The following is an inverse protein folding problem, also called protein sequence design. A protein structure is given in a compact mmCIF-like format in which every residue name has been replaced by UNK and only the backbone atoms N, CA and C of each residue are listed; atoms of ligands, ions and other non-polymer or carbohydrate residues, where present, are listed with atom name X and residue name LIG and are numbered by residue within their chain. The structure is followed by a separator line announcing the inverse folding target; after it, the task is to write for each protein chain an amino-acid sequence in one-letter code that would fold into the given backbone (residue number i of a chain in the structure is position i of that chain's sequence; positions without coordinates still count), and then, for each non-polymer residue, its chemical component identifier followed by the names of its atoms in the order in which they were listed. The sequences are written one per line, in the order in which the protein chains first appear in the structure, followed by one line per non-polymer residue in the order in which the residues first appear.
data_IF_697384385960
#
_entry.id   IF_697384385960
#
_cell.length_a   1.000
_cell.length_b   1.000
_cell.length_c   1.000
_cell.angle_alpha   90.00
_cell.angle_beta   90.00
_cell.angle_gamma   90.00
#
_symmetry.space_group_name_H-M   'P 1'
#
loop_
_entity.id
_entity.type
_entity.pdbx_description
1 polymer ?
#
# COMPACT_ATOMS: atom_id res chain seq x y z
N UNK A 1 10.16 -23.55 -15.12
CA UNK A 1 9.14 -22.28 -15.79
C UNK A 1 7.99 -22.70 -16.78
N UNK A 2 7.05 -22.51 -16.66
CA UNK A 2 6.25 -22.55 -17.89
C UNK A 2 5.74 -21.10 -17.79
N UNK A 3 6.28 -20.76 -19.47
CA UNK A 3 5.38 -19.08 -19.52
C UNK A 3 3.75 -18.82 -19.24
N UNK A 4 3.71 -17.77 -18.88
CA UNK A 4 2.38 -16.75 -18.50
C UNK A 4 1.95 -16.37 -19.89
N UNK A 5 0.87 -16.48 -20.10
CA UNK A 5 0.05 -16.23 -21.24
C UNK A 5 -1.63 -15.88 -20.97
N UNK A 6 -1.93 -14.98 -21.44
CA UNK A 6 -3.91 -14.80 -20.95
C UNK A 6 -3.71 -12.91 -20.88
N UNK A 7 -5.11 -12.92 -20.16
CA UNK A 7 -5.31 -11.62 -19.29
C UNK A 7 -5.28 -11.69 -17.78
N UNK A 8 -5.31 -10.84 -17.36
CA UNK A 8 -5.18 -10.26 -16.00
C UNK A 8 -5.86 -9.02 -15.42
N UNK A 9 -6.92 -8.96 -14.41
CA UNK A 9 -7.34 -7.98 -14.33
C UNK A 9 -7.00 -7.06 -12.73
N UNK A 10 -6.16 -5.58 -12.49
CA UNK A 10 -5.69 -5.31 -11.60
C UNK A 10 -6.81 -4.82 -10.58
N UNK A 11 -7.22 -5.35 -9.43
CA UNK A 11 -8.05 -4.90 -8.44
C UNK A 11 -7.42 -3.66 -7.70
N UNK A 12 -8.49 -2.85 -7.07
CA UNK A 12 -8.01 -1.26 -6.17
C UNK A 12 -6.69 -1.77 -5.59
N UNK A 13 -6.46 -0.75 -5.08
CA UNK A 13 -5.11 -0.60 -4.87
C UNK A 13 -5.19 -1.09 -2.60
N UNK A 14 -4.62 -1.65 -2.30
CA UNK A 14 -4.82 -1.71 -1.08
C UNK A 14 -4.25 -0.18 -0.53
N UNK A 15 -3.09 0.51 -0.95
CA UNK A 15 -2.32 1.20 -0.06
C UNK A 15 -3.12 2.51 0.07
N UNK A 16 -4.49 2.68 -1.02
CA UNK A 16 -5.13 3.49 -1.24
C UNK A 16 -7.06 2.91 -0.59
N UNK A 17 -7.10 1.84 -0.52
CA UNK A 17 -8.42 1.25 0.16
C UNK A 17 -8.32 1.50 1.63
N UNK A 18 -7.02 1.72 2.25
CA UNK A 18 -7.50 1.59 3.45
C UNK A 18 -7.37 3.16 4.15
N UNK A 19 -6.72 4.30 4.06
CA UNK A 19 -7.19 5.40 4.12
C UNK A 19 -8.67 6.05 3.57
N UNK A 20 -9.01 5.29 2.59
CA UNK A 20 -9.93 5.74 2.26
C UNK A 20 -11.36 4.70 2.95
N UNK A 21 -10.86 4.12 3.39
CA UNK A 21 -11.96 3.51 4.46
C UNK A 21 -11.79 4.44 5.61
N UNK A 22 -11.15 4.79 6.01
CA UNK A 22 -11.06 5.42 7.18
C UNK A 22 -11.79 7.12 7.58
N UNK A 23 -11.69 7.73 5.83
CA UNK A 23 -12.20 9.35 5.34
C UNK A 23 -13.68 9.26 5.61
N UNK A 24 -14.31 7.78 5.95
CA UNK A 24 -15.90 7.84 6.25
C UNK A 24 -16.18 8.56 7.58
N UNK A 25 -14.97 8.13 8.24
CA UNK A 25 -14.98 8.60 10.05
C UNK A 25 -15.63 10.41 10.15
N UNK A 26 -15.00 11.27 8.73
CA UNK A 26 -15.43 12.60 8.51
C UNK A 26 -16.45 13.01 8.47
N UNK A 27 -17.44 12.00 8.34
CA UNK A 27 -18.57 12.81 8.13
C UNK A 27 -19.85 11.85 8.56
N UNK A 28 -20.89 12.16 9.28
CA UNK A 28 -22.34 11.48 9.29
C UNK A 28 -23.42 10.51 8.31
N UNK A 29 -22.80 11.04 7.25
CA UNK A 29 -23.82 10.61 6.24
C UNK A 29 -22.76 9.27 5.18
N UNK A 30 -23.16 8.55 4.11
CA UNK A 30 -22.94 7.42 3.41
C UNK A 30 -21.94 7.76 2.67
N UNK A 31 -20.81 6.63 2.79
CA UNK A 31 -19.87 6.88 1.81
C UNK A 31 -19.81 5.27 0.80
N UNK A 32 -19.88 5.91 -0.50
CA UNK A 32 -19.92 4.24 -1.54
C UNK A 32 -18.78 4.42 -2.05
N UNK A 33 -18.27 2.98 -1.43
CA UNK A 33 -17.08 2.79 -2.03
C UNK A 33 -17.37 1.67 -3.43
N UNK A 34 -16.28 2.12 -4.43
CA UNK A 34 -15.97 0.70 -5.86
C UNK A 34 -14.91 0.51 -5.34
N UNK A 35 -14.54 -0.63 -5.85
CA UNK A 35 -13.15 -1.20 -6.37
C UNK A 35 -12.31 -1.63 -5.43
N UNK A 36 -13.06 -2.06 -3.96
CA UNK A 36 -12.18 -2.15 -3.12
C UNK A 36 -11.96 -3.19 -3.02
N UNK A 37 -10.46 -3.77 -3.01
CA UNK A 37 -10.00 -4.87 -3.33
C UNK A 37 -10.44 -5.93 -1.71
N UNK A 38 -10.60 -7.05 -2.47
CA UNK A 38 -11.14 -8.21 -1.20
C UNK A 38 -9.50 -8.78 -0.10
N UNK A 39 -9.16 -8.15 0.58
CA UNK A 39 -8.12 -8.23 1.02
C UNK A 39 -7.81 -8.29 2.67
N UNK A 40 -7.49 -9.16 3.32
CA UNK A 40 -6.70 -9.40 4.89
C UNK A 40 -6.99 -7.58 5.23
N UNK A 41 -6.40 -7.40 5.57
CA UNK A 41 -6.29 -5.87 5.55
C UNK A 41 -7.20 -5.04 5.90
N UNK A 42 -7.94 -4.96 4.46
CA UNK A 42 -9.49 -4.32 4.12
C UNK A 42 -10.43 -5.02 5.46
N UNK A 43 -10.01 -6.01 5.46
CA UNK A 43 -11.09 -6.85 6.06
C UNK A 43 -11.01 -6.16 8.03
N UNK A 44 -9.89 -6.35 7.83
CA UNK A 44 -9.06 -6.05 9.59
C UNK A 44 -9.61 -4.49 9.75
N UNK A 45 -9.77 -3.47 8.54
CA UNK A 45 -10.04 -2.34 8.54
C UNK A 45 -11.19 -2.05 9.04
N UNK A 46 -12.04 -3.29 8.10
CA UNK A 46 -13.84 -2.78 7.75
C UNK A 46 -14.18 -3.02 9.34
N UNK A 47 -13.70 -4.68 9.97
CA UNK A 47 -13.70 -4.88 11.37
C UNK A 47 -13.53 -3.88 12.49
N UNK A 48 -12.39 -3.15 12.61
CA UNK A 48 -12.09 -2.10 12.87
C UNK A 48 -12.98 -0.69 13.13
N UNK A 49 -13.32 -0.29 11.65
CA UNK A 49 -14.60 0.55 11.45
C UNK A 49 -15.83 -0.07 12.40
N UNK A 50 -16.45 -0.93 12.58
CA UNK A 50 -17.18 -1.53 13.36
C UNK A 50 -17.51 -1.45 14.46
N UNK A 51 -16.62 -1.84 15.07
CA UNK A 51 -15.99 -1.86 16.08
C UNK A 51 -16.22 -0.28 17.03
N UNK A 52 -15.83 0.94 16.27
CA UNK A 52 -15.98 1.97 16.49
C UNK A 52 -17.58 2.84 16.17
N UNK A 53 -17.83 2.01 15.77
CA UNK A 53 -19.76 2.11 15.53
C UNK A 53 -19.90 2.44 13.72
N UNK A 54 -19.35 2.15 12.98
CA UNK A 54 -19.36 2.41 11.54
C UNK A 54 -20.34 1.21 11.03
N UNK A 55 -21.64 1.60 10.51
CA UNK A 55 -22.21 0.46 9.78
C UNK A 55 -21.38 0.00 8.67
N UNK A 56 -21.23 -0.82 8.16
CA UNK A 56 -20.32 -1.95 7.10
C UNK A 56 -21.73 -2.24 6.01
N UNK A 57 -21.82 -2.34 5.11
CA UNK A 57 -23.15 -2.46 4.14
C UNK A 57 -22.58 -3.23 2.67
N UNK A 58 -22.73 -4.08 2.25
CA UNK A 58 -22.44 -4.90 1.20
C UNK A 58 -23.75 -4.78 0.07
N UNK A 59 -23.91 -3.80 -0.16
CA UNK A 59 -25.12 -3.75 -1.62
C UNK A 59 -25.32 -5.16 -1.78
N UNK A 60 -24.43 -5.76 -2.64
CA UNK A 60 -24.36 -7.24 -3.15
C UNK A 60 -23.68 -7.99 -2.34
N UNK A 61 -23.91 -8.68 -1.18
CA UNK A 61 -23.46 -9.35 -0.43
C UNK A 61 -22.18 -10.79 -1.41
N UNK A 62 -22.52 -11.32 -2.82
CA UNK A 62 -21.41 -11.69 -3.65
C UNK A 62 -20.24 -10.55 -3.80
N UNK A 63 -20.45 -9.28 -4.09
CA UNK A 63 -19.45 -8.09 -4.64
C UNK A 63 -18.84 -7.68 -3.89
N UNK A 64 -18.05 -7.89 -2.68
CA UNK A 64 -17.01 -7.42 -1.62
C UNK A 64 -16.40 -6.12 -1.77
N UNK A 65 -16.28 -5.93 -3.83
CA UNK A 65 -15.36 -4.87 -3.69
C UNK A 65 -16.32 -3.37 -3.92
N UNK A 66 -17.83 -3.76 -3.20
CA UNK A 66 -18.85 -2.66 -3.16
C UNK A 66 -19.25 -2.35 -2.24
N UNK A 67 -18.92 -1.48 -1.39
CA UNK A 67 -19.10 -1.18 0.07
C UNK A 67 -19.85 -0.13 0.46
N UNK A 68 -21.07 0.29 1.17
CA UNK A 68 -21.19 1.26 2.43
C UNK A 68 -20.87 1.66 3.60
N UNK A 69 -20.50 2.35 3.83
CA UNK A 69 -19.80 3.19 4.49
C UNK A 69 -20.64 3.98 5.94
N UNK A 70 -21.27 4.00 6.84
CA UNK A 70 -22.11 4.75 7.56
C UNK A 70 -21.57 5.14 8.97
N UNK A 71 -21.51 6.48 9.04
CA UNK A 71 -20.61 6.70 10.21
C UNK A 71 -21.20 7.31 10.82
N UNK A 72 -22.53 7.50 11.20
CA UNK A 72 -23.55 8.38 11.34
C UNK A 72 -23.30 8.26 13.25
N UNK A 73 -23.39 6.89 13.90
CA UNK A 73 -23.46 6.75 15.77
C UNK A 73 -22.24 5.92 15.56
N UNK A 74 -21.39 6.73 15.52
CA UNK A 74 -19.88 6.49 16.50
C UNK A 74 -20.14 5.93 17.99
N UNK A 75 -19.93 5.10 18.31
CA UNK A 75 -19.83 4.75 19.38
C UNK A 75 -18.85 4.74 20.72
N UNK A 76 -17.65 4.85 19.93
CA UNK A 76 -15.73 5.16 20.52
C UNK A 76 -14.89 5.94 19.32
N UNK A 77 -13.91 6.28 20.38
CA UNK A 77 -13.13 6.74 19.73
C UNK A 77 -11.79 6.39 19.90
N UNK A 78 -12.35 5.28 20.12
CA UNK A 78 -10.54 4.54 20.82
C UNK A 78 -10.68 3.40 20.27
N UNK A 79 -9.49 3.19 19.25
CA UNK A 79 -8.80 1.69 18.42
C UNK A 79 -7.53 1.30 19.56
N UNK A 80 -8.40 0.07 20.01
CA UNK A 80 -7.23 -0.53 21.52
C UNK A 80 -6.10 -1.23 20.49
N UNK A 81 -5.15 -1.79 21.19
CA UNK A 81 -4.11 -2.78 21.21
C UNK A 81 -4.49 -3.89 20.08
N UNK A 82 -5.47 -4.58 21.04
CA UNK A 82 -6.29 -5.86 19.85
C UNK A 82 -6.61 -5.57 18.86
N UNK A 83 -7.36 -4.78 18.19
CA UNK A 83 -7.14 -4.00 16.91
C UNK A 83 -6.31 -3.53 16.18
N UNK A 84 -5.38 -3.19 16.38
CA UNK A 84 -4.60 -2.49 15.72
C UNK A 84 -2.96 -2.92 15.75
N UNK A 85 -3.02 -4.13 16.60
CA UNK A 85 -1.57 -5.16 16.34
C UNK A 85 -1.35 -5.41 15.19
N UNK A 86 -2.34 -5.96 14.65
CA UNK A 86 -1.99 -6.96 13.33
C UNK A 86 -2.16 -6.02 11.92
N UNK A 87 -1.95 -4.45 11.99
CA UNK A 87 -2.24 -3.74 10.86
C UNK A 87 -1.79 -2.45 11.41
N UNK A 88 -0.83 -1.96 11.21
CA UNK A 88 0.12 -0.66 11.44
C UNK A 88 -1.09 0.61 10.95
N UNK A 89 -1.84 0.21 9.35
CA UNK A 89 -2.49 1.14 8.63
C UNK A 89 -3.86 1.80 9.99
N UNK A 90 -4.12 1.16 10.67
CA UNK A 90 -4.85 1.13 12.19
C UNK A 90 -5.04 2.70 13.04
N UNK A 91 -3.30 3.21 12.77
CA UNK A 91 -3.26 4.80 12.87
C UNK A 91 -3.89 5.62 12.03
N UNK A 92 -4.64 5.53 11.08
CA UNK A 92 -5.20 6.18 10.08
C UNK A 92 -6.38 6.51 10.30
N UNK A 93 -7.14 6.33 11.54
CA UNK A 93 -8.18 6.41 12.40
C UNK A 93 -7.98 7.45 13.35
N UNK A 94 -6.66 8.27 13.98
CA UNK A 94 -6.50 8.69 14.28
C UNK A 94 -6.64 10.21 14.19
N UNK A 95 -6.44 10.46 13.02
CA UNK A 95 -6.82 12.14 12.41
C UNK A 95 -8.23 12.19 12.47
N UNK A 96 -8.64 11.72 11.69
CA UNK A 96 -10.61 11.26 11.29
C UNK A 96 -11.43 11.83 13.00
N UNK A 97 -10.99 10.41 13.71
CA UNK A 97 -11.78 10.63 15.09
C UNK A 97 -11.35 12.11 15.81
N UNK A 98 -9.92 12.17 15.80
CA UNK A 98 -9.88 13.97 16.77
C UNK A 98 -10.37 14.80 15.88
N UNK A 99 -10.65 15.54 14.53
CA UNK A 99 -11.24 16.00 13.51
C UNK A 99 -12.19 16.07 14.04
N UNK A 100 -13.31 14.63 14.23
CA UNK A 100 -14.69 14.95 14.54
C UNK A 100 -15.48 14.71 15.84
N UNK A 101 -14.54 13.87 16.72
CA UNK A 101 -15.20 13.60 17.40
C UNK A 101 -14.41 14.30 18.75
N UNK A 102 -13.63 15.09 18.16
CA UNK A 102 -12.49 16.17 19.74
C UNK A 102 -11.52 15.66 19.98
N UNK A 103 -11.60 14.14 20.25
CA UNK A 103 -10.67 13.02 20.80
C UNK A 103 -10.70 12.03 20.14
N UNK A 104 -9.83 11.88 20.82
CA UNK A 104 -8.89 9.99 20.07
C UNK A 104 -8.23 9.65 20.64
N UNK A 105 -8.34 8.30 21.09
CA UNK A 105 -7.18 7.32 22.02
C UNK A 105 -7.23 6.00 21.06
N UNK A 106 -5.83 6.20 20.23
CA UNK A 106 -5.14 5.15 19.38
C UNK A 106 -3.95 4.17 19.76
N UNK A 107 -4.51 2.68 19.92
CA UNK A 107 -3.16 2.25 20.46
C UNK A 107 -1.98 2.45 19.21
N UNK A 108 -0.56 2.88 19.83
CA UNK A 108 0.75 2.48 18.93
C UNK A 108 0.22 1.53 18.25
N UNK A 109 1.23 1.36 17.02
CA UNK A 109 1.11 0.26 16.27
C UNK A 109 2.38 -0.23 16.77
N UNK A 110 2.46 -1.70 16.62
CA UNK A 110 3.15 -2.26 17.15
C UNK A 110 4.30 -2.43 16.11
N UNK A 111 5.54 -3.36 16.28
CA UNK A 111 6.59 -3.17 15.64
C UNK A 111 6.50 -3.77 13.94
N UNK A 112 7.15 -2.84 13.24
CA UNK A 112 7.41 -3.80 12.15
C UNK A 112 8.72 -4.83 11.45
N UNK A 113 8.57 -5.71 10.91
CA UNK A 113 9.45 -6.72 10.12
C UNK A 113 10.26 -6.47 9.77
N UNK A 114 10.08 -4.92 8.56
CA UNK A 114 10.80 -4.68 7.85
C UNK A 114 11.31 -3.03 7.69
N UNK A 115 11.26 -2.52 9.42
CA UNK A 115 11.83 -1.78 9.48
C UNK A 115 10.97 -0.39 10.77
N UNK A 116 11.85 0.33 11.29
CA UNK A 116 11.10 1.23 11.91
C UNK A 116 9.84 2.37 11.56
N UNK A 117 8.64 2.44 11.78
CA UNK A 117 7.83 3.51 11.13
C UNK A 117 7.32 4.39 11.86
N UNK A 118 7.81 5.27 12.34
CA UNK A 118 7.66 6.34 13.48
C UNK A 118 6.61 7.04 13.93
N UNK A 119 5.85 7.28 14.44
CA UNK A 119 4.27 8.27 14.35
C UNK A 119 4.53 9.36 14.59
N UNK A 120 5.76 9.92 15.24
CA UNK A 120 6.45 11.03 15.69
C UNK A 120 5.46 12.32 14.60
N UNK A 121 6.31 12.26 13.19
CA UNK A 121 5.33 13.53 12.28
C UNK A 121 3.45 13.78 11.94
N UNK A 122 2.85 12.52 12.60
CA UNK A 122 1.43 12.76 13.15
C UNK A 122 1.06 13.55 14.16
N UNK A 123 1.71 12.94 15.31
CA UNK A 123 1.69 13.87 16.59
C UNK A 123 1.85 15.36 16.42
N UNK A 124 3.44 15.74 15.24
CA UNK A 124 4.08 16.82 15.63
C UNK A 124 2.87 17.28 14.80
N UNK A 125 2.41 17.01 13.47
CA UNK A 125 1.36 17.40 12.79
C UNK A 125 0.11 18.43 13.54
N UNK A 126 -0.35 17.11 14.44
CA UNK A 126 -1.67 17.27 15.08
C UNK A 126 -1.34 18.33 16.29
N UNK A 127 -0.49 18.36 17.02
CA UNK A 127 -0.25 19.37 17.87
C UNK A 127 0.11 20.71 17.41
N UNK A 128 0.66 20.52 16.44
CA UNK A 128 0.90 22.12 15.24
C UNK A 128 -0.89 22.67 15.13
N UNK A 129 -1.65 21.16 14.95
CA UNK A 129 -2.85 22.24 14.54
C UNK A 129 -3.53 22.75 16.06
N UNK A 130 -3.68 22.57 17.09
CA UNK A 130 -3.84 22.29 18.48
C UNK A 130 -4.40 21.66 19.22
N UNK A 131 -3.73 19.96 19.07
CA UNK A 131 -4.51 18.98 19.64
C UNK A 131 -3.39 19.00 20.61
N UNK A 132 -3.87 18.72 22.06
CA UNK A 132 -3.17 18.07 23.06
C UNK A 132 -3.37 16.65 23.06
N UNK A 133 -1.79 16.07 23.13
CA UNK A 133 -1.61 14.56 23.12
C UNK A 133 -0.19 14.54 23.81
N UNK A 134 -0.85 12.94 24.40
CA UNK A 134 0.41 12.35 25.42
C UNK A 134 -0.09 10.74 24.74
N UNK A 135 1.53 10.29 25.21
CA UNK A 135 1.46 8.72 25.29
C UNK A 135 1.89 8.11 26.34
N UNK A 136 0.31 7.28 26.71
CA UNK A 136 0.22 6.78 27.94
C UNK A 136 -0.28 5.23 28.08
N UNK A 137 0.61 4.31 28.67
CA UNK A 137 0.61 2.94 28.56
C UNK A 137 0.57 2.04 27.07
N UNK A 138 1.20 2.83 26.35
CA UNK A 138 0.85 2.19 24.95
C UNK A 138 -0.04 3.00 23.77
N UNK A 139 -0.89 4.35 24.27
CA UNK A 139 -2.00 4.56 23.60
C UNK A 139 -1.82 6.26 23.36
N UNK A 140 -1.45 7.03 22.20
CA UNK A 140 -1.54 8.03 21.83
C UNK A 140 -2.87 8.69 22.15
N UNK A 141 -3.41 9.49 22.98
CA UNK A 141 -4.42 10.36 23.67
C UNK A 141 -4.09 11.47 23.14
N UNK A 142 -5.19 11.54 22.21
CA UNK A 142 -5.53 13.15 21.45
C UNK A 142 -6.68 13.87 21.85
N UNK A 143 -6.84 15.37 22.11
CA UNK A 143 -7.90 16.02 22.31
C UNK A 143 -7.69 17.45 21.74
N UNK A 144 -8.87 18.33 21.20
CA UNK A 144 -8.68 19.76 21.39
C UNK A 144 -9.10 20.31 22.49
N UNK A 145 -8.40 21.35 22.62
CA UNK A 145 -8.89 22.45 23.43
C UNK A 145 -9.12 23.73 23.28
N UNK A 146 -9.52 24.01 21.66
CA UNK A 146 -10.51 24.95 21.18
C UNK A 146 -11.86 25.27 21.74
N UNK A 147 -11.98 26.47 21.68
CA UNK A 147 -13.59 26.75 22.30
C UNK A 147 -14.57 26.19 21.52
N UNK A 148 -14.42 25.67 20.35
CA UNK A 148 -14.75 25.44 18.86
C UNK A 148 -15.23 23.98 19.08
N UNK A 149 -13.53 23.06 19.79
CA UNK A 149 -13.68 21.93 19.53
C UNK A 149 -12.71 21.68 18.29
N UNK A 150 -12.96 22.33 17.57
CA UNK A 150 -12.20 21.93 16.10
C UNK A 150 -10.61 22.25 16.41
N UNK A 151 -9.99 21.73 15.53
CA UNK A 151 -8.70 21.82 15.15
C UNK A 151 -8.65 22.52 14.46
N UNK A 152 -7.34 23.27 14.39
CA UNK A 152 -6.90 24.83 14.10
C UNK A 152 -6.09 24.48 12.46
N UNK A 153 -6.28 25.07 11.57
CA UNK A 153 -5.11 25.34 10.48
C UNK A 153 -3.81 25.89 10.97
N UNK A 154 -2.86 25.07 10.11
CA UNK A 154 -1.22 25.45 10.84
C UNK A 154 -0.59 25.06 9.26
N UNK A 155 0.54 26.07 9.15
CA UNK A 155 1.42 25.71 7.93
C UNK A 155 2.36 24.03 9.49
N UNK A 156 2.21 23.07 8.49
CA UNK A 156 3.05 22.17 8.58
C UNK A 156 4.30 21.31 7.62
N UNK A 157 5.20 21.51 8.30
CA UNK A 157 6.43 21.30 7.53
C UNK A 157 7.18 20.06 8.18
N UNK A 158 6.89 18.64 7.50
CA UNK A 158 7.22 17.20 7.96
C UNK A 158 8.90 17.19 8.32
N UNK A 159 9.54 16.30 8.62
CA UNK A 159 11.20 16.10 8.97
C UNK A 159 11.22 15.45 8.07
N UNK A 160 10.48 14.10 7.59
CA UNK A 160 10.59 13.17 6.59
C UNK A 160 9.27 12.81 5.56
N UNK A 161 9.21 12.23 5.00
CA UNK A 161 8.26 12.17 3.53
C UNK A 161 7.47 10.78 4.35
N UNK A 162 6.04 11.20 5.17
CA UNK A 162 5.43 9.89 5.51
C UNK A 162 4.59 10.24 4.64
N UNK A 163 3.85 8.59 4.20
CA UNK A 163 2.57 8.32 3.54
C UNK A 163 1.53 8.28 4.61
N UNK A 164 1.53 7.44 5.13
CA UNK A 164 0.11 7.29 6.08
C UNK A 164 0.02 9.13 7.41
N UNK A 165 1.35 9.66 7.38
CA UNK A 165 1.26 10.77 7.96
C UNK A 165 0.75 12.03 6.94
N UNK A 166 1.14 11.92 6.27
CA UNK A 166 0.17 12.57 4.76
C UNK A 166 -1.32 12.66 4.90
N UNK A 167 -1.51 11.37 4.69
CA UNK A 167 -3.07 11.00 5.11
C UNK A 167 -3.75 11.38 5.88
N UNK A 168 -3.10 11.49 7.63
CA UNK A 168 -3.98 11.36 8.36
C UNK A 168 -4.03 12.84 9.17
N UNK A 169 -2.62 13.40 8.56
CA UNK A 169 -2.94 15.11 8.46
C UNK A 169 -3.74 15.91 7.35
N UNK A 170 -3.90 15.06 6.34
CA UNK A 170 -4.63 15.38 5.00
C UNK A 170 -6.18 15.55 5.58
N UNK A 171 -6.61 14.08 6.23
CA UNK A 171 -8.17 14.03 6.80
C UNK A 171 -8.66 14.92 7.83
N UNK A 172 -7.39 15.48 8.91
CA UNK A 172 -7.55 16.69 9.95
C UNK A 172 -7.91 17.57 9.75
N UNK A 173 -7.03 17.56 8.62
CA UNK A 173 -7.66 19.28 8.06
C UNK A 173 -8.39 19.35 7.54
N UNK A 174 -9.02 18.63 6.88
CA UNK A 174 -10.82 18.82 5.92
C UNK A 174 -11.84 19.63 7.05
N UNK A 175 -11.35 19.17 8.20
CA UNK A 175 -12.56 19.51 9.40
C UNK A 175 -11.80 21.01 10.67
N UNK A 176 -10.66 20.95 10.00
CA UNK A 176 -10.16 22.07 10.65
C UNK A 176 -10.65 23.79 10.54
N UNK A 177 -10.24 24.73 11.53
CA UNK A 177 -10.66 25.92 11.47
C UNK A 177 -9.63 26.20 10.90
N UNK A 178 -9.96 26.94 9.26
CA UNK A 178 -8.79 28.04 8.99
C UNK A 178 -8.22 26.75 7.87
N UNK A 179 -7.05 27.65 7.14
CA UNK A 179 -6.04 26.98 6.39
C UNK A 179 -5.06 26.39 6.27
N UNK A 180 -4.91 24.71 6.08
CA UNK A 180 -3.36 24.16 6.65
C UNK A 180 -3.04 23.98 5.39
N UNK A 181 -1.89 24.41 6.00
CA UNK A 181 -0.16 23.75 4.68
C UNK A 181 0.35 22.98 4.94
N UNK A 182 0.17 21.85 4.17
CA UNK A 182 0.81 20.56 4.70
C UNK A 182 2.13 20.75 3.69
N UNK A 183 3.53 20.74 3.90
CA UNK A 183 4.49 20.84 3.04
C UNK A 183 5.54 19.74 3.13
N UNK A 184 6.47 19.29 2.01
CA UNK A 184 7.03 17.98 2.06
C UNK A 184 6.23 16.45 2.36
N UNK A 185 4.57 16.90 1.98
CA UNK A 185 4.19 15.81 1.47
C UNK A 185 4.39 14.99 0.65
N UNK A 186 3.85 13.58 0.99
CA UNK A 186 3.69 12.43 0.39
C UNK A 186 2.89 12.66 -1.20
N UNK A 187 3.26 12.20 -2.14
CA UNK A 187 3.25 12.17 -3.09
C UNK A 187 2.38 11.51 -4.52
N UNK A 188 2.69 10.06 -3.55
CA UNK A 188 2.14 8.45 -3.54
C UNK A 188 0.90 8.47 -4.63
N UNK A 189 0.50 8.18 -5.77
CA UNK A 189 -1.10 8.57 -6.20
C UNK A 189 -2.16 7.59 -5.46
N UNK A 190 -1.47 7.08 -4.31
CA UNK A 190 -2.86 6.65 -3.55
C UNK A 190 -3.02 7.80 -2.24
N UNK A 191 -2.01 8.50 -2.00
CA UNK A 191 -2.38 10.02 -1.29
C UNK A 191 -3.48 10.99 -2.19
N UNK A 192 -3.26 10.73 -3.13
CA UNK A 192 -4.19 11.55 -4.18
C UNK A 192 -5.29 10.81 -4.75
N UNK A 193 -5.70 9.65 -4.14
CA UNK A 193 -6.85 8.88 -4.84
C UNK A 193 -7.59 9.51 -3.47
N UNK A 194 -7.00 9.27 -2.16
CA UNK A 194 -7.29 9.78 -1.19
C UNK A 194 -7.86 11.58 -1.12
N UNK A 195 -7.27 12.05 -1.42
CA UNK A 195 -7.56 13.73 -1.81
C UNK A 195 -8.80 13.86 -2.78
N UNK A 196 -8.84 13.05 -3.63
CA UNK A 196 -9.86 13.06 -4.66
C UNK A 196 -11.47 12.32 -3.76
N UNK A 197 -11.70 12.19 -2.71
CA UNK A 197 -12.60 11.30 -2.47
C UNK A 197 -12.59 12.65 -1.48
N UNK A 198 -12.09 12.81 -0.74
CA UNK A 198 -12.48 13.98 0.10
C UNK A 198 -13.03 15.47 -0.26
N UNK A 199 -12.29 15.67 -1.50
CA UNK A 199 -13.14 16.75 -2.56
C UNK A 199 -14.31 16.52 -3.14
N UNK A 200 -14.74 15.39 -3.32
CA UNK A 200 -15.66 14.67 -3.51
C UNK A 200 -16.70 15.02 -2.35
N UNK A 201 -16.47 14.61 -0.98
CA UNK A 201 -17.31 14.69 -0.01
C UNK A 201 -17.40 16.11 0.51
N UNK A 202 -17.01 17.28 -0.40
CA UNK A 202 -16.93 18.59 0.16
C UNK A 202 -15.76 19.45 0.49
N UNK A 203 -14.55 18.51 0.42
CA UNK A 203 -13.05 19.05 0.87
C UNK A 203 -12.58 20.32 -0.04
N UNK A 204 -11.91 21.47 0.35
CA UNK A 204 -11.18 22.44 -0.03
C UNK A 204 -9.87 21.95 -0.31
N UNK A 205 -8.84 21.19 -1.21
CA UNK A 205 -8.11 20.99 -1.46
C UNK A 205 -7.29 21.17 -2.65
N UNK A 206 -5.99 21.85 -2.63
CA UNK A 206 -5.03 22.63 -3.69
C UNK A 206 -4.16 21.71 -3.75
N UNK A 207 -2.87 21.75 -4.51
CA UNK A 207 -1.95 20.80 -4.64
C UNK A 207 -1.98 19.46 -4.79
N UNK A 208 -2.67 18.35 -5.52
CA UNK A 208 -3.05 17.40 -5.08
C UNK A 208 -1.97 16.94 -6.37
N UNK A 209 -1.41 15.82 -5.58
CA UNK A 209 0.15 15.23 -6.85
C UNK A 209 1.32 15.88 -6.43
N UNK A 210 1.40 16.63 -5.41
CA UNK A 210 2.74 17.66 -5.18
C UNK A 210 3.00 17.38 -3.81
N UNK A 211 4.01 18.08 -3.49
CA UNK A 211 4.54 18.27 -2.21
C UNK A 211 4.04 19.17 -1.36
N UNK A 212 3.16 19.86 -1.57
CA UNK A 212 2.58 21.10 -1.15
C UNK A 212 1.68 21.14 -1.35
N UNK A 213 0.57 20.64 -0.18
CA UNK A 213 -1.30 20.63 -0.10
C UNK A 213 -1.75 22.00 0.32
N UNK A 214 -2.66 22.19 0.32
CA UNK A 214 -3.52 23.73 1.01
C UNK A 214 -4.95 22.90 1.31
N UNK A 215 -5.26 22.99 2.27
CA UNK A 215 -6.80 22.62 2.62
C UNK A 215 -6.79 23.57 3.42
N UNK A 216 -8.56 24.17 3.16
CA UNK A 216 -9.39 25.14 3.96
C UNK A 216 -10.19 24.21 4.40
N UNK A 217 -9.92 24.81 5.58
CA UNK A 217 -10.99 23.50 6.81
C UNK A 217 -12.76 23.56 6.26
N UNK A 218 -13.26 22.85 6.39
CA UNK A 218 -14.77 23.25 6.31
C UNK A 218 -15.81 22.84 7.82
N UNK A 219 -16.54 23.10 7.51
CA UNK A 219 -17.53 22.52 9.02
C UNK A 219 -18.00 21.40 9.04
N UNK A 220 -18.52 20.86 8.01
CA UNK A 220 -19.24 19.77 7.33
C UNK A 220 -18.97 19.26 6.08
N UNK A 221 -18.56 18.09 6.25
CA UNK A 221 -18.39 17.00 5.03
C UNK A 221 -19.47 16.05 4.60
N UNK A 222 -19.91 15.68 3.30
CA UNK A 222 -21.32 15.14 3.27
C UNK A 222 -20.77 13.26 2.21
N UNK A 223 -21.66 13.09 2.04
CA UNK A 223 -21.94 11.68 1.08
C UNK A 223 -21.10 12.03 -0.14
N UNK A 224 -20.38 10.94 -0.45
CA UNK A 224 -19.86 10.73 -1.65
C UNK A 224 -19.78 9.29 -2.43
N UNK A 225 -19.44 9.05 -3.75
CA UNK A 225 -19.56 7.72 -4.18
C UNK A 225 -17.77 8.09 -4.73
N UNK A 226 -17.10 6.98 -4.60
CA UNK A 226 -15.73 7.14 -5.18
C UNK A 226 -15.00 5.41 -5.80
N UNK A 227 -14.80 5.64 -6.40
CA UNK A 227 -13.72 3.68 -7.00
C UNK A 227 -12.53 4.18 -6.55
N UNK A 228 -11.78 3.34 -5.80
CA UNK A 228 -10.50 3.31 -5.53
C UNK A 228 -9.62 2.62 -6.83
N UNK A 229 -8.45 3.36 -6.81
CA UNK A 229 -7.70 3.44 -7.58
C UNK A 229 -6.84 2.19 -8.06
N UNK A 230 -6.99 2.12 -8.94
CA UNK A 230 -6.01 0.21 -9.60
C UNK A 230 -4.49 0.03 -8.86
N UNK A 231 -4.30 -0.94 -8.64
CA UNK A 231 -3.48 -1.27 -7.28
C UNK A 231 -2.20 -1.44 -8.42
N UNK A 232 -1.04 -0.44 -8.57
CA UNK A 232 -0.03 -0.09 -9.28
C UNK A 232 1.29 -1.30 -8.94
N UNK A 233 1.23 -1.42 -7.40
CA UNK A 233 2.02 -2.52 -7.04
C UNK A 233 1.46 -3.81 -7.62
N UNK A 234 0.39 -4.37 -7.85
CA UNK A 234 -0.14 -5.93 -8.09
C UNK A 234 -0.06 -5.55 -9.92
N UNK A 235 -0.23 -4.91 -10.01
CA UNK A 235 0.17 -4.36 -11.68
C UNK A 235 1.41 -4.65 -12.09
N UNK A 236 2.49 -4.33 -11.16
CA UNK A 236 4.00 -4.31 -11.33
C UNK A 236 4.69 -5.72 -10.84
N UNK A 237 4.29 -6.59 -9.73
CA UNK A 237 3.86 -7.55 -9.84
C UNK A 237 3.52 -8.97 -10.71
N UNK A 238 3.06 -8.67 -11.73
CA UNK A 238 2.25 -9.26 -12.72
C UNK A 238 3.68 -9.22 -13.98
N UNK A 239 3.83 -7.73 -14.02
CA UNK A 239 4.80 -8.09 -14.84
C UNK A 239 6.17 -7.97 -14.83
N UNK A 240 6.86 -8.07 -13.44
CA UNK A 240 7.81 -8.46 -12.77
C UNK A 240 7.53 -10.28 -13.48
N UNK A 241 6.36 -10.95 -12.78
CA UNK A 241 6.31 -12.36 -13.10
C UNK A 241 6.18 -12.98 -14.62
N UNK A 242 5.77 -12.06 -15.03
CA UNK A 242 5.87 -12.04 -16.86
C UNK A 242 7.37 -12.56 -17.40
N UNK A 243 8.39 -10.98 -16.94
CA UNK A 243 9.84 -10.92 -16.89
C UNK A 243 10.74 -12.44 -16.45
N UNK A 244 10.49 -12.41 -15.27
CA UNK A 244 10.71 -13.84 -14.68
C UNK A 244 10.22 -15.25 -15.63
N UNK A 245 8.87 -15.67 -15.72
CA UNK A 245 8.78 -16.79 -16.37
C UNK A 245 8.67 -16.73 -17.59
N UNK A 246 8.94 -15.55 -18.69
CA UNK A 246 8.19 -15.62 -19.83
C UNK A 246 7.20 -15.37 -20.16
N UNK A 247 6.44 -15.44 -21.48
CA UNK A 247 5.62 -15.41 -21.89
C UNK A 247 4.61 -14.24 -22.56
N UNK A 248 4.12 -14.08 -22.60
CA UNK A 248 3.04 -12.40 -23.27
C UNK A 248 1.63 -12.87 -22.29
N UNK A 249 1.64 -11.40 -21.52
CA UNK A 249 -0.24 -11.45 -20.85
C UNK A 249 -0.51 -9.54 -21.10
N UNK A 250 -1.82 -9.42 -21.12
CA UNK A 250 -2.13 -8.41 -21.08
C UNK A 250 -2.63 -8.17 -19.89
N UNK A 251 -2.01 -7.06 -19.40
CA UNK A 251 -2.27 -6.64 -18.01
C UNK A 251 -3.73 -5.36 -17.81
N UNK A 252 -4.45 -5.31 -17.49
CA UNK A 252 -6.12 -4.83 -17.67
C UNK A 252 -6.01 -4.05 -16.94
N UNK A 253 -7.13 -2.65 -16.35
CA UNK A 253 -7.45 -2.18 -15.61
C UNK A 253 -6.40 -1.45 -14.71
N UNK A 254 -5.44 -1.04 -15.21
CA UNK A 254 -4.21 -0.67 -14.29
C UNK A 254 -4.09 1.10 -14.75
N UNK A 255 -3.32 1.51 -13.99
CA UNK A 255 -3.33 2.44 -14.39
C UNK A 255 -1.52 2.75 -14.57
N UNK A 256 -0.63 3.03 -15.77
CA UNK A 256 0.70 2.76 -16.27
C UNK A 256 1.01 4.03 -15.85
N UNK A 257 0.49 5.17 -16.03
CA UNK A 257 1.06 6.45 -15.61
C UNK A 257 1.56 6.87 -13.87
N UNK A 258 0.99 5.54 -13.29
CA UNK A 258 1.51 5.24 -11.85
C UNK A 258 2.44 5.03 -11.89
N UNK A 259 3.35 4.26 -13.13
CA UNK A 259 4.47 3.19 -12.89
C UNK A 259 5.90 3.04 -13.47
N UNK A 260 5.58 4.51 -13.78
CA UNK A 260 6.88 4.90 -14.96
C UNK A 260 8.29 4.42 -14.41
N UNK A 261 8.72 4.77 -13.30
CA UNK A 261 9.70 4.06 -12.73
C UNK A 261 10.32 2.07 -12.95
N UNK A 262 8.77 1.63 -12.63
CA UNK A 262 8.75 0.61 -12.58
C UNK A 262 9.17 -0.40 -14.11
N UNK A 263 8.20 0.82 -15.10
CA UNK A 263 7.96 0.33 -16.63
C UNK A 263 9.40 0.60 -17.21
N UNK A 264 10.40 1.85 -16.95
CA UNK A 264 11.33 1.84 -17.33
C UNK A 264 12.63 1.18 -16.59
N UNK A 265 12.97 0.11 -15.56
CA UNK A 265 13.74 -0.96 -15.07
C UNK A 265 13.70 -2.41 -15.70
N UNK A 266 11.73 -2.44 -16.14
CA UNK A 266 11.37 -4.03 -16.63
C UNK A 266 11.73 -3.41 -18.18
N UNK A 267 11.58 -2.51 -18.70
CA UNK A 267 12.26 -2.53 -20.24
C UNK A 267 14.01 -2.59 -20.60
N UNK A 268 14.41 -2.00 -19.08
CA UNK A 268 16.05 -1.88 -18.77
C UNK A 268 16.20 -3.47 -18.88
N UNK A 269 15.21 -4.30 -18.36
CA UNK A 269 15.34 -5.95 -17.84
C UNK A 269 15.13 -6.43 -19.69
N UNK A 270 14.54 -5.99 -20.07
CA UNK A 270 14.69 -6.51 -21.80
C UNK A 270 13.00 -6.84 -22.05
N UNK A 271 12.01 -6.93 -20.60
CA UNK A 271 10.19 -6.59 -20.81
C UNK A 271 10.26 -5.93 -22.18
N UNK A 272 9.09 -6.45 -23.20
CA UNK A 272 8.93 -6.09 -24.36
C UNK A 272 7.69 -5.33 -23.10
N UNK A 273 7.32 -3.59 -23.50
CA UNK A 273 6.01 -3.62 -23.80
C UNK A 273 5.29 -2.12 -24.25
N UNK A 274 3.99 -2.36 -24.45
CA UNK A 274 3.01 -1.65 -25.14
C UNK A 274 1.95 -0.95 -24.33
N UNK A 275 2.14 0.09 -24.20
CA UNK A 275 1.42 0.65 -22.77
C UNK A 275 0.23 1.40 -23.49
N UNK A 276 -1.19 1.05 -23.01
CA UNK A 276 -1.96 1.79 -23.30
C UNK A 276 -2.44 2.85 -22.42
N UNK A 277 -3.91 3.81 -22.39
CA UNK A 277 -4.34 4.52 -21.07
C UNK A 277 -4.73 3.64 -19.92
N UNK A 278 -5.22 2.24 -19.83
CA UNK A 278 -5.63 1.60 -18.19
C UNK A 278 -4.73 0.04 -18.65
N UNK A 279 -3.92 0.20 -19.12
CA UNK A 279 -3.64 -1.87 -20.00
C UNK A 279 -1.89 -1.47 -20.26
N UNK A 280 -1.28 -2.67 -20.06
CA UNK A 280 0.11 -3.14 -20.48
C UNK A 280 -0.03 -4.25 -21.06
N UNK A 281 0.53 -4.04 -22.39
CA UNK A 281 0.77 -5.66 -22.97
C UNK A 281 2.24 -5.53 -22.81
N UNK A 282 2.60 -6.61 -21.94
CA UNK A 282 4.10 -7.00 -21.81
C UNK A 282 4.64 -8.65 -22.08
N UNK A 283 5.18 -8.61 -23.01
CA UNK A 283 6.13 -9.98 -23.11
C UNK A 283 7.79 -10.16 -22.63
N UNK A 284 7.89 -10.97 -22.48
CA UNK A 284 9.36 -11.64 -22.57
C UNK A 284 9.95 -13.08 -23.19
N UNK A 285 10.90 -12.57 -23.88
CA UNK A 285 11.71 -14.11 -24.45
C UNK A 285 12.67 -14.12 -23.86
N UNK A 286 13.53 -15.37 -24.11
CA UNK A 286 14.71 -15.82 -23.01
C UNK A 286 14.57 -14.91 -21.70
N UNK A 287 16.43 -15.05 -21.28
CA UNK A 287 16.30 -14.59 -20.14
C UNK A 287 16.34 -12.75 -19.60
N UNK A 288 16.25 -12.76 -18.63
CA UNK A 288 16.13 -11.10 -18.11
C UNK A 288 17.51 -10.55 -18.17
N UNK A 289 17.83 -9.18 -18.04
CA UNK A 289 19.14 -8.70 -18.00
C UNK A 289 18.89 -8.29 -16.56
N UNK A 290 20.53 -8.42 -16.10
CA UNK A 290 20.42 -7.63 -14.66
C UNK A 290 20.08 -6.60 -14.65
N UNK A 291 19.73 -5.52 -13.31
CA UNK A 291 19.36 -3.91 -13.60
C UNK A 291 19.29 -3.80 -11.98
N UNK A 292 20.31 -2.93 -11.86
CA UNK A 292 20.66 -2.09 -10.70
C UNK A 292 19.27 -1.10 -10.63
N UNK A 293 19.02 -0.79 -8.68
CA UNK A 293 17.82 0.04 -8.62
C UNK A 293 18.21 0.15 -7.48
N UNK A 294 17.48 1.82 -7.17
CA UNK A 294 17.19 2.33 -5.70
C UNK A 294 16.36 2.42 -5.65
N UNK A 295 15.77 1.72 -4.23
CA UNK A 295 14.43 2.64 -3.57
C UNK A 295 14.20 4.29 -2.93
N UNK A 296 13.06 4.65 -3.47
CA UNK A 296 12.62 6.20 -2.59
C UNK A 296 11.23 6.43 -2.91
N UNK A 297 10.96 7.72 -2.41
CA UNK A 297 9.60 8.09 -2.61
C UNK A 297 9.06 8.44 -3.73
N UNK A 298 7.82 8.26 -4.29
CA UNK A 298 7.14 8.35 -5.50
C UNK A 298 8.01 10.05 -6.05
N UNK A 299 8.02 9.83 -7.23
CA UNK A 299 7.51 9.23 -8.32
C UNK A 299 9.11 8.19 -8.87
N UNK A 300 9.79 7.73 -7.90
CA UNK A 300 11.12 7.58 -7.88
C UNK A 300 10.46 5.78 -7.64
N UNK A 301 11.23 4.44 -8.06
CA UNK A 301 11.11 3.81 -7.74
C UNK A 301 10.90 2.44 -6.41
N UNK A 302 9.45 2.58 -6.22
CA UNK A 302 8.82 1.94 -4.72
C UNK A 302 9.58 0.90 -4.17
N UNK A 303 9.74 0.97 -2.91
CA UNK A 303 9.73 0.10 -1.98
C UNK A 303 8.62 -1.15 -1.76
N UNK A 304 7.68 -0.92 -2.45
CA UNK A 304 7.09 -1.67 -2.73
C UNK A 304 7.04 -2.47 -3.57
N UNK A 305 7.98 -2.71 -4.44
CA UNK A 305 8.31 -3.12 -5.66
C UNK A 305 9.82 -3.57 -5.77
N UNK A 306 10.46 -3.48 -4.59
CA UNK A 306 11.90 -4.00 -4.49
C UNK A 306 12.03 -5.81 -4.23
N UNK A 307 11.77 -6.30 -3.65
CA UNK A 307 11.94 -7.90 -3.60
C UNK A 307 10.94 -8.74 -4.79
N UNK A 308 9.97 -8.16 -5.67
CA UNK A 308 9.57 -8.46 -7.17
C UNK A 308 10.57 -8.07 -8.37
N UNK A 309 11.50 -7.54 -8.26
CA UNK A 309 12.16 -6.53 -9.35
C UNK A 309 13.93 -7.71 -9.24
N UNK A 310 13.81 -7.81 -7.53
CA UNK A 310 14.88 -8.20 -7.06
C UNK A 310 14.92 -10.11 -7.62
N UNK A 311 13.63 -10.76 -7.51
CA UNK A 311 13.45 -12.15 -8.05
C UNK A 311 13.80 -12.08 -9.34
N UNK A 312 13.26 -10.65 -10.36
CA UNK A 312 14.04 -11.23 -11.71
C UNK A 312 15.11 -11.02 -11.77
N UNK A 313 15.71 -10.04 -11.39
CA UNK A 313 17.67 -9.95 -10.90
C UNK A 313 18.30 -11.12 -10.69
N UNK A 314 17.42 -12.01 -9.57
CA UNK A 314 17.91 -13.60 -8.85
C UNK A 314 18.05 -14.66 -10.53
N UNK A 315 17.72 -14.27 -12.06
CA UNK A 315 17.58 -15.29 -12.43
C UNK A 315 18.37 -14.75 -14.08
N UNK A 316 18.55 -13.36 -14.00
CA UNK A 316 18.79 -12.55 -14.75
C UNK A 316 20.30 -12.99 -15.69
N UNK A 317 20.63 -12.18 -16.31
CA UNK A 317 22.13 -12.26 -17.01
C UNK A 317 22.70 -10.93 -16.72
N UNK A 318 24.02 -10.80 -15.68
CA UNK A 318 24.90 -10.73 -15.33
C UNK A 318 24.44 -10.19 -13.52
N UNK A 319 25.22 -9.01 -13.02
CA UNK A 319 24.72 -8.78 -11.49
C UNK A 319 23.89 -7.03 -11.53
N UNK A 320 23.48 -7.59 -10.00
CA UNK A 320 22.54 -6.18 -10.06
C UNK A 320 23.04 -5.46 -8.57
N UNK A 321 22.99 -4.77 -8.46
CA UNK A 321 23.06 -3.78 -6.98
C UNK A 321 21.39 -3.35 -6.59
N UNK A 322 21.23 -3.36 -5.46
CA UNK A 322 19.76 -2.86 -5.24
C UNK A 322 19.86 -2.16 -3.62
N UNK A 323 19.98 -0.81 -3.83
CA UNK A 323 19.95 -0.23 -2.59
C UNK A 323 18.44 0.20 -1.88
N UNK A 324 18.32 -0.11 -0.88
CA UNK A 324 16.60 -0.28 0.05
C UNK A 324 16.68 1.17 0.76
N UNK A 325 16.86 2.35 0.38
CA UNK A 325 16.45 3.74 1.34
C UNK A 325 15.24 3.55 1.73
N UNK A 326 14.27 3.39 1.87
CA UNK A 326 12.70 3.35 2.96
C UNK A 326 13.17 2.63 4.19
N UNK A 327 13.38 1.30 4.26
CA UNK A 327 12.84 0.31 5.31
C UNK A 327 14.38 -0.54 5.43
N UNK A 328 14.80 -0.25 6.33
CA UNK A 328 16.26 -0.64 6.85
C UNK A 328 16.11 -2.07 6.97
N UNK A 329 15.29 -3.15 7.19
CA UNK A 329 14.85 -4.46 7.41
C UNK A 329 14.13 -4.88 6.71
N UNK A 330 14.36 -3.91 5.20
CA UNK A 330 13.57 -4.64 3.84
C UNK A 330 14.16 -6.05 2.98
N UNK A 331 15.08 -6.64 3.71
CA UNK A 331 15.89 -7.77 2.92
C UNK A 331 15.62 -8.88 3.45
N UNK A 332 14.57 -9.31 4.33
CA UNK A 332 14.55 -10.14 4.89
C UNK A 332 14.37 -11.48 3.91
N UNK A 333 13.65 -11.53 3.20
CA UNK A 333 13.14 -12.74 2.02
C UNK A 333 14.63 -12.94 1.51
N UNK A 334 15.63 -12.91 1.34
CA UNK A 334 16.81 -12.60 0.85
C UNK A 334 17.37 -13.98 1.49
N UNK A 335 17.42 -14.40 2.31
CA UNK A 335 17.34 -15.81 2.95
C UNK A 335 16.77 -16.99 2.30
N UNK A 336 15.59 -16.58 2.05
CA UNK A 336 14.54 -17.54 1.49
C UNK A 336 14.80 -17.38 -0.09
N UNK A 337 15.49 -16.35 -0.61
CA UNK A 337 15.54 -16.48 -2.26
C UNK A 337 16.84 -17.32 -2.13
N UNK A 338 17.97 -17.52 -1.75
CA UNK A 338 19.33 -17.97 -1.58
C UNK A 338 18.41 -19.91 -1.67
N UNK A 339 17.62 -19.88 -0.50
CA UNK A 339 17.25 -21.59 -0.51
C UNK A 339 16.87 -22.19 -1.97
N UNK A 340 15.97 -20.94 -2.76
CA UNK A 340 15.76 -21.43 -4.21
C UNK A 340 17.15 -21.20 -5.01
N UNK A 341 17.90 -21.24 -4.26
CA UNK A 341 19.58 -21.26 -5.38
C UNK A 341 20.08 -20.13 -5.20
N UNK A 342 19.15 -18.90 -5.49
CA UNK A 342 19.22 -17.25 -5.83
C UNK A 342 21.40 -17.30 -5.14
N UNK A 343 21.95 -16.14 -5.95
CA UNK A 343 23.17 -15.44 -4.88
C UNK A 343 23.05 -14.41 -4.98
N UNK A 344 22.54 -14.13 -3.66
CA UNK A 344 22.31 -12.64 -3.36
C UNK A 344 23.28 -12.53 -1.49
N UNK A 345 24.03 -11.28 -1.83
CA UNK A 345 24.80 -10.82 -0.70
C UNK A 345 24.08 -9.35 -0.03
N UNK A 346 24.31 -9.38 1.10
CA UNK A 346 23.81 -8.01 1.89
C UNK A 346 24.90 -7.41 2.38
N UNK A 347 25.39 -5.74 1.88
CA UNK A 347 26.04 -5.11 2.73
C UNK A 347 25.28 -3.91 2.94
N UNK A 348 24.80 -3.78 4.37
CA UNK A 348 24.40 -2.50 4.86
C UNK A 348 23.08 -2.48 4.06
N UNK A 349 22.96 -1.41 3.57
CA UNK A 349 21.47 -1.59 2.72
C UNK A 349 21.38 -1.83 1.42
N UNK A 350 22.36 -2.51 1.22
CA UNK A 350 22.54 -2.73 -0.29
C UNK A 350 22.47 -4.34 -0.43
N UNK A 351 21.81 -4.92 -1.63
CA UNK A 351 21.63 -6.35 -1.73
C UNK A 351 22.85 -6.46 -3.15
N UNK A 352 24.04 -7.19 -3.27
CA UNK A 352 24.38 -7.68 -4.64
C UNK A 352 23.97 -8.72 -5.12
N UNK A 353 23.24 -9.14 -6.21
CA UNK A 353 22.34 -10.16 -6.89
C UNK A 353 23.31 -10.42 -7.93
N UNK A 354 23.69 -11.66 -7.77
CA UNK A 354 24.34 -12.22 -9.20
C UNK A 354 23.33 -13.42 -9.66
N UNK A 355 23.02 -12.89 -10.89
CA UNK A 355 21.80 -13.11 -11.96
C UNK A 355 22.69 -14.87 -12.06
N UNK A 356 21.58 -16.22 -11.52
CA UNK A 356 22.27 -17.14 -12.02
C UNK A 356 20.67 -17.82 -12.98
N UNK A 357 21.98 -19.26 -13.45
CA UNK A 357 20.63 -19.15 -14.94
C UNK A 357 19.57 -19.93 -14.87
N UNK A 358 19.61 -20.68 -13.18
CA UNK A 358 18.80 -21.67 -12.67
C UNK A 358 18.18 -21.36 -11.39
N UNK A 359 16.89 -21.28 -10.78
CA UNK A 359 16.52 -21.62 -9.54
C UNK A 359 15.73 -22.85 -9.41
N UNK A 360 16.15 -23.55 -7.87
CA UNK A 360 15.60 -24.85 -7.65
C UNK A 360 14.52 -24.85 -6.60
N UNK A 361 13.46 -25.18 -6.76
CA UNK A 361 11.78 -25.48 -5.81
C UNK A 361 13.01 -25.80 -4.52
N UNK A 362 11.72 -25.17 -3.74
CA UNK A 362 12.30 -25.77 -2.29
C UNK A 362 10.60 -25.35 -1.25
N UNK A 363 11.25 -25.72 0.09
CA UNK A 363 10.42 -25.29 0.72
C UNK A 363 10.68 -23.58 1.43
N UNK A 364 10.18 -22.81 1.40
CA UNK A 364 10.04 -21.23 1.35
C UNK A 364 9.34 -20.64 2.68
N UNK A 365 9.68 -19.65 3.00
CA UNK A 365 8.78 -19.53 4.06
C UNK A 365 8.80 -17.55 3.60
N UNK A 366 7.60 -17.28 3.57
CA UNK A 366 7.14 -15.19 3.71
C UNK A 366 7.29 -14.83 4.82
N UNK A 367 8.48 -13.52 4.77
CA UNK A 367 8.60 -12.83 5.57
C UNK A 367 7.47 -11.78 5.85
N UNK A 368 6.74 -11.22 4.96
CA UNK A 368 5.95 -9.95 4.56
C UNK A 368 5.34 -9.75 3.64
N UNK A 369 4.47 -9.09 2.95
CA UNK A 369 3.22 -8.90 2.34
C UNK A 369 4.13 -8.85 1.14
N UNK A 370 4.96 -8.42 0.67
CA UNK A 370 6.39 -8.03 -0.79
C UNK A 370 7.09 -9.18 -0.89
N UNK A 371 7.47 -9.68 0.04
CA UNK A 371 8.40 -10.61 0.13
C UNK A 371 7.69 -12.27 -0.17
N UNK A 372 6.57 -12.22 0.48
CA UNK A 372 5.35 -13.06 -0.52
C UNK A 372 5.77 -13.71 -2.00
N UNK A 373 5.36 -12.38 -2.45
CA UNK A 373 4.83 -12.26 -3.92
C UNK A 373 6.50 -12.38 -4.01
N UNK A 374 7.28 -12.05 -3.85
CA UNK A 374 8.88 -12.12 -4.58
C UNK A 374 8.97 -13.59 -4.78
N UNK A 375 8.83 -14.60 -3.81
CA UNK A 375 9.14 -16.06 -3.42
C UNK A 375 8.33 -16.90 -4.39
N UNK A 376 6.86 -16.54 -4.75
CA UNK A 376 5.77 -16.97 -5.37
C UNK A 376 6.34 -16.50 -7.21
N UNK A 377 6.92 -15.43 -7.34
CA UNK A 377 7.83 -14.68 -8.37
C UNK A 377 8.47 -15.96 -8.84
N UNK A 378 9.48 -16.04 -8.13
CA UNK A 378 11.15 -16.91 -8.08
C UNK A 378 10.76 -18.29 -8.36
N UNK A 379 9.81 -18.73 -7.34
CA UNK A 379 8.72 -19.74 -7.63
C UNK A 379 8.52 -20.67 -9.27
N UNK A 380 7.94 -19.17 -9.95
CA UNK A 380 7.58 -19.56 -11.40
C UNK A 380 8.39 -19.66 -12.44
N UNK A 381 9.81 -19.43 -12.13
CA UNK A 381 10.66 -19.26 -12.90
C UNK A 381 11.67 -20.35 -12.72
N UNK A 382 11.78 -21.23 -11.44
CA UNK A 382 12.23 -22.05 -10.67
C UNK A 382 12.19 -23.85 -11.16
N UNK A 383 13.10 -24.63 -11.07
CA UNK A 383 12.87 -25.78 -11.46
C UNK A 383 12.46 -26.70 -10.34
N UNK A 384 11.25 -27.76 -10.41
CA UNK A 384 10.82 -28.34 -9.42
C UNK A 384 9.78 -27.95 -8.69
N UNK A 385 9.38 -28.42 -7.62
CA UNK A 385 8.43 -27.83 -6.63
C UNK A 385 8.90 -26.64 -5.82
N UNK A 386 7.82 -25.52 -6.34
CA UNK A 386 7.91 -24.51 -4.97
C UNK A 386 7.15 -24.49 -3.99
N UNK A 387 7.29 -24.77 -2.20
CA UNK A 387 6.30 -24.66 -1.23
C UNK A 387 6.02 -22.97 -0.56
N UNK A 388 5.43 -22.35 -0.39
CA UNK A 388 5.70 -21.34 0.05
C UNK A 388 4.69 -21.05 1.02
N UNK A 389 4.93 -21.02 2.17
CA UNK A 389 4.80 -21.33 4.11
C UNK A 389 3.79 -20.02 3.97
N UNK A 390 3.33 -19.66 5.16
CA UNK A 390 2.55 -18.29 5.65
C UNK A 390 2.50 -17.25 4.75
N UNK A 391 1.27 -18.06 3.64
CA UNK A 391 0.89 -17.28 2.55
C UNK A 391 -0.28 -16.29 3.07
N UNK A 392 -0.79 -16.29 4.41
CA UNK A 392 -1.31 -14.92 5.20
C UNK A 392 -0.70 -13.96 4.85
N UNK A 393 0.56 -14.16 4.71
CA UNK A 393 1.14 -12.60 4.62
C UNK A 393 0.45 -12.01 3.24
N UNK A 394 0.63 -13.19 1.77
CA UNK A 394 0.27 -12.60 0.63
C UNK A 394 -0.95 -12.25 0.80
N UNK A 395 -2.09 -12.53 1.29
CA UNK A 395 -3.26 -12.56 1.57
C UNK A 395 -4.29 -10.87 1.75
N UNK A 396 -2.84 -10.45 2.46
CA UNK A 396 -3.02 -8.99 3.16
C UNK A 396 -2.79 -8.25 1.98
N UNK A 397 -2.19 -8.20 0.93
CA UNK A 397 -2.11 -7.76 0.14
C UNK A 397 -2.47 -8.04 -1.78
N UNK A 398 -2.83 -8.98 -1.93
CA UNK A 398 -3.05 -9.63 -2.74
C UNK A 398 -4.10 -10.63 -3.43
N UNK A 399 -5.40 -10.07 -4.07
CA UNK A 399 -6.42 -10.45 -4.15
C UNK A 399 -6.37 -11.81 -4.72
N UNK A 400 -6.60 -12.77 -4.36
CA UNK A 400 -6.53 -14.42 -5.02
C UNK A 400 -5.53 -14.97 -6.00
N UNK A 401 -4.22 -14.64 -5.59
CA UNK A 401 -2.75 -14.46 -6.51
C UNK A 401 -2.62 -15.39 -7.19
N UNK A 402 -3.28 -16.71 -6.67
CA UNK A 402 -2.63 -17.95 -6.97
C UNK A 402 -4.05 -18.30 -8.03
N UNK A 403 -5.18 -18.05 -8.04
CA UNK A 403 -6.24 -17.96 -9.08
C UNK A 403 -5.90 -17.25 -10.29
N UNK A 404 -5.48 -15.78 -10.27
CA UNK A 404 -5.26 -15.02 -11.10
C UNK A 404 -3.64 -15.79 -12.38
N UNK A 405 -3.08 -16.01 -11.54
CA UNK A 405 -1.93 -16.70 -12.12
C UNK A 405 -1.69 -18.13 -13.04
N UNK A 406 -3.24 -19.18 -11.96
CA UNK A 406 -3.56 -20.51 -12.91
C UNK A 406 -4.17 -19.99 -13.86
N UNK A 407 -4.95 -18.71 -14.21
CA UNK A 407 -5.72 -18.02 -15.33
C UNK A 407 -4.67 -17.61 -16.55
N UNK A 408 -3.34 -17.54 -16.27
CA UNK A 408 -2.15 -17.13 -17.00
C UNK A 408 -1.38 -18.21 -17.18
N UNK A 409 -2.03 -19.79 -17.26
CA UNK A 409 -1.50 -20.79 -16.92
C UNK A 409 -0.58 -21.42 -16.44
N UNK A 410 0.14 -20.76 -14.91
CA UNK A 410 0.67 -21.08 -13.95
C UNK A 410 0.51 -21.96 -13.38
N UNK A 411 1.34 -23.18 -13.47
CA UNK A 411 0.99 -24.90 -12.44
C UNK A 411 0.60 -24.32 -10.77
N UNK A 412 -0.15 -23.66 -10.20
CA UNK A 412 0.01 -23.22 -8.75
C UNK A 412 -1.36 -23.61 -8.16
N UNK A 413 -1.14 -23.77 -6.98
CA UNK A 413 -2.02 -24.20 -5.79
C UNK A 413 -2.17 -23.76 -4.76
N UNK A 414 -3.12 -23.34 -3.95
CA UNK A 414 -3.18 -23.35 -2.79
C UNK A 414 -3.71 -24.64 -2.13
N UNK A 415 -2.07 -25.23 -1.02
CA UNK A 415 -2.92 -25.90 -0.12
C UNK A 415 -3.15 -25.92 1.10
N UNK A 416 -4.10 -26.30 2.19
CA UNK A 416 -4.59 -26.35 3.22
C UNK A 416 -3.84 -26.68 4.27
#
# INVERSE_FOLDING_TARGET
GTPLKGEVVIAGAKNAALPILCACLLTDQPITLRNVPDLQDVRTMLKLLQEIGVTVTFPDPSNRNHVVLNAANIKSSEATYEMVKTMRASILVLGPLLARMHNAKVSLPGGCAIGARPVDQHIKGLKAMGATIKIKSGYIQAETKSATGRLQGASILTDMITVTGTENLLMAATLASGTTILENAAREPEVGDLAELLVKMGAKITGIGSDRLVIEGVEKLHSAEHAVIADRIEAGTFLCAVAAAGGEVLVKHCRPDTLDAVIVKLKEAGLEMEVGPDWIRASMKGRPKAVSFRTSEYPAFPTDMQAQLMAVNAIAQGNATITETIFENRFMHVQEMNRLGADIAIEGNTAIVQGEEKLSGAIVMATDLRASASLVIAGLAAQGETQVDRIYHLDRGYDRMEQKLTLLGANIQRIK
#
